data_IF_017279133092
#
_entry.id   IF_017279133092
#
_cell.length_a   1.000
_cell.length_b   1.000
_cell.length_c   1.000
_cell.angle_alpha   90.00
_cell.angle_beta   90.00
_cell.angle_gamma   90.00
#
_symmetry.space_group_name_H-M   'P 1'
#
loop_
_entity.id
_entity.type
_entity.pdbx_description
1 polymer ?
#
# COMPACT_ATOMS: atom_id res chain seq x y z
N UNK A 1 6.44 -57.82 13.35
CA UNK A 1 6.09 -56.58 13.85
C UNK A 1 6.90 -55.36 14.38
N UNK A 2 8.13 -56.26 15.09
CA UNK A 2 9.68 -55.67 15.35
C UNK A 2 10.73 -54.91 14.38
N UNK A 3 10.77 -55.60 13.22
CA UNK A 3 11.70 -55.55 12.33
C UNK A 3 11.24 -53.91 11.85
N UNK A 4 9.83 -53.38 11.58
CA UNK A 4 9.59 -52.09 11.07
C UNK A 4 10.22 -50.77 12.00
N UNK A 5 10.14 -51.38 13.36
CA UNK A 5 10.05 -50.24 14.50
C UNK A 5 11.60 -50.25 14.60
N UNK A 6 12.59 -51.56 14.51
CA UNK A 6 14.23 -51.64 14.42
C UNK A 6 14.54 -50.42 13.46
N UNK A 7 14.23 -50.47 12.22
CA UNK A 7 14.16 -49.57 11.49
C UNK A 7 14.39 -48.29 11.73
N UNK A 8 13.01 -47.69 12.20
CA UNK A 8 12.65 -46.02 12.74
C UNK A 8 13.69 -46.06 13.62
N UNK A 9 14.60 -46.72 14.29
CA UNK A 9 15.36 -46.88 15.59
C UNK A 9 16.74 -46.39 15.38
N UNK A 10 17.11 -47.55 13.81
CA UNK A 10 18.59 -47.37 13.37
C UNK A 10 18.61 -45.89 12.66
N UNK A 11 17.51 -45.15 12.38
CA UNK A 11 18.41 -43.97 11.92
C UNK A 11 17.88 -42.48 12.94
N UNK A 12 18.15 -43.57 14.28
CA UNK A 12 18.02 -41.95 15.37
C UNK A 12 19.32 -42.04 16.00
N UNK A 13 20.67 -41.97 15.04
CA UNK A 13 21.88 -41.72 15.86
C UNK A 13 22.38 -39.79 15.54
N UNK A 14 21.58 -39.42 14.71
CA UNK A 14 21.67 -38.16 14.40
C UNK A 14 21.06 -36.82 14.96
N UNK A 15 19.45 -37.28 15.66
CA UNK A 15 19.03 -36.18 16.09
C UNK A 15 18.12 -35.78 15.27
N UNK A 16 18.22 -35.98 13.59
CA UNK A 16 17.85 -34.86 12.96
C UNK A 16 16.39 -35.84 11.97
N UNK A 17 16.31 -36.49 11.74
CA UNK A 17 15.61 -37.48 10.82
C UNK A 17 14.60 -38.22 11.80
N UNK A 18 13.79 -37.50 12.73
CA UNK A 18 12.96 -38.25 13.46
C UNK A 18 11.20 -38.11 12.71
N UNK A 19 10.11 -38.81 12.90
CA UNK A 19 9.10 -38.59 12.66
C UNK A 19 8.22 -37.04 13.71
N UNK A 20 8.81 -36.88 14.62
CA UNK A 20 8.35 -36.03 15.13
C UNK A 20 9.51 -34.56 14.71
N UNK A 21 10.38 -34.82 14.26
CA UNK A 21 11.18 -33.54 13.48
C UNK A 21 10.20 -33.35 12.16
N UNK A 22 9.39 -33.97 11.24
CA UNK A 22 9.00 -34.52 10.71
C UNK A 22 7.72 -33.29 10.39
N UNK A 23 6.80 -33.19 11.98
CA UNK A 23 5.27 -33.01 12.29
C UNK A 23 5.80 -31.51 12.46
N UNK A 24 7.00 -31.19 13.55
CA UNK A 24 7.74 -29.37 13.79
C UNK A 24 7.41 -28.57 12.21
N UNK A 25 8.44 -29.30 11.09
CA UNK A 25 8.36 -28.88 10.43
C UNK A 25 7.57 -28.33 9.46
N UNK A 26 6.22 -29.55 9.31
CA UNK A 26 5.10 -28.98 8.76
C UNK A 26 4.46 -28.05 9.63
N UNK A 27 4.37 -27.82 11.16
CA UNK A 27 3.20 -27.24 11.79
C UNK A 27 3.86 -25.53 11.54
N UNK A 28 5.09 -25.74 11.60
CA UNK A 28 6.16 -24.64 11.23
C UNK A 28 6.17 -23.63 9.70
N UNK A 29 6.01 -24.70 9.10
CA UNK A 29 5.43 -24.09 7.61
C UNK A 29 4.01 -23.81 7.25
N UNK A 30 2.77 -24.63 8.25
CA UNK A 30 1.41 -24.06 8.26
C UNK A 30 1.62 -22.47 8.64
N UNK A 31 2.51 -22.11 9.90
CA UNK A 31 2.37 -21.23 10.49
C UNK A 31 2.88 -19.93 9.69
N UNK A 32 3.85 -20.21 9.14
CA UNK A 32 4.83 -19.68 8.08
C UNK A 32 3.32 -19.29 6.83
N UNK A 33 2.27 -20.23 6.20
CA UNK A 33 1.63 -20.19 5.19
C UNK A 33 0.21 -19.01 6.21
N UNK A 34 -0.04 -18.98 7.01
CA UNK A 34 -0.94 -18.40 8.08
C UNK A 34 -0.43 -16.87 7.56
N UNK A 35 0.46 -16.63 8.53
CA UNK A 35 1.74 -15.42 8.68
C UNK A 35 1.35 -15.13 7.21
N UNK A 36 2.15 -15.71 5.97
CA UNK A 36 2.15 -14.66 4.33
C UNK A 36 0.32 -14.07 4.37
N UNK A 37 -0.34 -14.95 4.67
CA UNK A 37 -2.19 -14.72 4.15
C UNK A 37 -2.08 -13.69 4.99
N UNK A 38 -2.05 -13.18 6.32
CA UNK A 38 -1.88 -12.46 6.92
C UNK A 38 -1.57 -10.95 6.13
N UNK A 39 -0.32 -11.16 5.80
CA UNK A 39 0.54 -10.14 5.13
C UNK A 39 -0.25 -9.87 3.71
N UNK A 40 -0.59 -10.78 3.07
CA UNK A 40 -1.69 -10.58 1.66
C UNK A 40 -2.57 -9.59 2.23
N UNK A 41 -3.77 -10.36 3.01
CA UNK A 41 -4.91 -9.51 3.47
C UNK A 41 -4.39 -7.89 3.66
N UNK A 42 -3.60 -7.36 4.42
CA UNK A 42 -3.75 -6.71 4.75
C UNK A 42 -2.88 -5.10 3.49
N UNK A 43 -2.31 -6.25 2.47
CA UNK A 43 -1.42 -5.62 1.64
C UNK A 43 -3.05 -4.79 0.57
N UNK A 44 -3.72 -5.80 0.04
CA UNK A 44 -5.15 -5.72 -0.06
C UNK A 44 -5.88 -4.67 0.20
N UNK A 45 -6.05 -4.39 1.44
CA UNK A 45 -6.85 -3.59 2.38
C UNK A 45 -6.58 -2.38 2.19
N UNK A 46 -4.91 -2.90 2.26
CA UNK A 46 -4.15 -1.34 1.94
C UNK A 46 -4.34 -0.39 0.78
N UNK A 47 -3.56 -1.41 -0.23
CA UNK A 47 -4.28 -1.05 -2.01
C UNK A 47 -5.35 -0.67 -2.07
N UNK A 48 -7.23 -1.49 -1.46
CA UNK A 48 -8.34 -1.13 -1.91
C UNK A 48 -8.20 0.40 -1.13
N UNK A 49 -7.81 0.84 -0.07
CA UNK A 49 -7.86 1.97 1.05
C UNK A 49 -6.99 3.43 -0.18
N UNK A 50 -5.77 2.95 -0.55
CA UNK A 50 -5.24 3.55 -1.63
C UNK A 50 -5.78 4.06 -2.89
N UNK A 51 -6.49 2.91 -3.42
CA UNK A 51 -7.51 3.27 -4.50
C UNK A 51 -8.97 4.12 -4.20
N UNK A 52 -9.35 4.20 -3.04
CA UNK A 52 -10.53 4.72 -2.73
C UNK A 52 -9.91 6.35 -2.49
N UNK A 53 -8.69 6.28 -1.47
CA UNK A 53 -8.32 8.16 -1.65
C UNK A 53 -7.71 8.83 -2.89
N UNK A 54 -6.99 7.71 -3.80
CA UNK A 54 -7.03 8.45 -5.51
C UNK A 54 -8.41 8.82 -5.94
N UNK A 55 -9.40 7.77 -5.62
CA UNK A 55 -10.57 8.31 -6.76
C UNK A 55 -11.28 9.59 -5.86
N UNK A 56 -11.38 9.64 -4.81
CA UNK A 56 -11.77 10.66 -3.88
C UNK A 56 -11.01 12.01 -4.23
N UNK A 57 -9.53 11.86 -4.49
CA UNK A 57 -9.04 13.05 -5.32
C UNK A 57 -9.20 13.45 -6.12
N UNK A 58 -9.26 12.35 -7.61
CA UNK A 58 -9.77 12.48 -8.88
C UNK A 58 -11.36 13.08 -8.87
N UNK A 59 -12.28 12.84 -7.99
CA UNK A 59 -13.43 13.19 -7.86
C UNK A 59 -13.64 14.69 -7.49
N UNK A 60 -12.68 15.10 -6.50
CA UNK A 60 -12.08 16.42 -5.54
C UNK A 60 -11.52 17.52 -6.88
N UNK A 61 -10.92 16.83 -7.85
CA UNK A 61 -10.33 17.46 -9.00
C UNK A 61 -11.14 17.68 -10.19
N UNK A 62 -12.22 17.04 -10.48
CA UNK A 62 -13.14 17.30 -11.38
C UNK A 62 -14.65 18.15 -11.19
N UNK A 63 -14.37 18.91 -9.72
CA UNK A 63 -14.82 19.80 -9.25
C UNK A 63 -14.66 21.36 -9.58
N UNK A 64 -13.12 21.86 -9.91
CA UNK A 64 -12.43 22.51 -10.44
C UNK A 64 -12.49 22.59 -11.62
N UNK A 65 -12.69 23.87 -12.09
CA UNK A 65 -12.61 24.23 -13.28
C UNK A 65 -11.41 25.11 -13.76
N UNK A 66 -10.91 24.91 -15.04
CA UNK A 66 -9.76 25.57 -15.75
C UNK A 66 -8.51 25.73 -14.75
N UNK A 67 -8.12 26.78 -14.52
CA UNK A 67 -6.41 26.42 -14.07
C UNK A 67 -6.18 25.42 -12.82
N UNK A 68 -7.39 26.50 -12.13
CA UNK A 68 -7.47 25.21 -10.83
C UNK A 68 -7.22 24.06 -11.09
N UNK A 69 -8.23 23.45 -11.52
CA UNK A 69 -8.18 21.90 -12.19
C UNK A 69 -6.59 21.40 -12.43
N UNK A 70 -6.19 21.76 -13.62
CA UNK A 70 -4.89 21.78 -13.60
C UNK A 70 -3.96 22.24 -13.23
N UNK A 71 -3.98 23.35 -11.69
CA UNK A 71 -2.76 22.95 -11.25
C UNK A 71 -2.98 21.36 -10.04
N UNK A 72 -3.58 21.30 -9.72
CA UNK A 72 -4.20 19.60 -8.67
C UNK A 72 -3.73 18.63 -9.68
N UNK A 73 -3.95 18.64 -11.03
CA UNK A 73 -4.10 17.82 -11.63
C UNK A 73 -2.36 17.20 -11.77
N UNK A 74 -1.99 18.05 -12.09
CA UNK A 74 -0.02 18.11 -12.43
C UNK A 74 0.36 17.88 -10.82
N UNK A 75 0.11 18.53 -9.98
CA UNK A 75 0.53 17.80 -8.27
C UNK A 75 0.47 16.89 -7.95
N UNK A 76 -0.85 16.44 -8.28
CA UNK A 76 -1.06 14.98 -7.23
C UNK A 76 -1.28 13.81 -8.27
N UNK A 77 -1.86 14.17 -9.68
CA UNK A 77 -1.91 12.98 -10.54
C UNK A 77 -0.28 13.01 -11.51
N UNK A 78 0.13 13.85 -11.38
CA UNK A 78 1.57 13.69 -12.40
C UNK A 78 2.44 14.20 -11.14
N UNK A 79 2.33 14.28 -9.96
CA UNK A 79 3.24 14.20 -8.76
C UNK A 79 4.33 15.01 -8.98
N UNK A 80 4.08 16.22 -9.57
CA UNK A 80 4.86 17.66 -9.86
C UNK A 80 5.00 18.55 -8.80
N UNK A 81 6.61 18.57 -8.93
CA UNK A 81 6.92 20.09 -7.85
C UNK A 81 5.98 21.37 -8.17
N UNK A 82 5.21 22.12 -7.47
CA UNK A 82 4.84 23.43 -8.00
C UNK A 82 5.93 24.24 -8.31
N UNK A 83 6.77 23.92 -9.01
CA UNK A 83 7.69 24.74 -9.51
C UNK A 83 7.97 24.53 -11.05
N UNK A 84 7.72 22.77 -10.81
CA UNK A 84 7.58 22.35 -12.42
C UNK A 84 5.85 22.36 -12.89
N UNK A 85 5.31 22.70 -12.17
CA UNK A 85 3.65 23.07 -12.23
C UNK A 85 3.65 24.19 -13.45
N UNK A 86 4.24 25.40 -12.25
CA UNK A 86 4.43 26.67 -12.94
C UNK A 86 5.10 27.01 -14.20
N UNK A 87 6.33 26.23 -14.28
CA UNK A 87 7.11 25.87 -15.54
C UNK A 87 6.40 25.63 -16.75
N UNK A 88 5.07 24.02 -16.16
CA UNK A 88 4.35 23.70 -17.32
C UNK A 88 3.15 24.43 -17.67
N UNK A 89 2.38 25.40 -17.03
CA UNK A 89 1.45 26.29 -17.43
C UNK A 89 2.20 27.59 -17.71
N UNK A 90 3.08 27.93 -17.83
CA UNK A 90 4.15 29.44 -18.21
C UNK A 90 3.34 30.25 -17.07
N UNK A 91 3.28 29.84 -15.55
CA UNK A 91 3.00 30.99 -15.25
C UNK A 91 4.52 31.16 -13.82
N UNK A 92 4.31 32.37 -12.95
CA UNK A 92 5.01 32.57 -11.80
C UNK A 92 5.03 31.79 -10.68
N UNK A 93 5.81 31.01 -10.25
CA UNK A 93 5.78 30.07 -9.06
C UNK A 93 4.92 30.66 -7.99
N UNK A 94 4.82 31.98 -7.84
CA UNK A 94 4.47 32.78 -6.46
C UNK A 94 3.13 32.98 -6.52
N UNK A 95 2.61 32.98 -8.09
CA UNK A 95 1.28 32.97 -8.46
C UNK A 95 0.64 31.48 -8.06
N UNK A 96 1.28 30.57 -8.75
CA UNK A 96 0.72 29.22 -8.81
C UNK A 96 0.70 28.57 -7.14
N UNK A 97 1.59 29.16 -6.24
CA UNK A 97 1.64 29.02 -5.09
C UNK A 97 0.90 29.80 -4.41
N UNK A 98 0.47 30.77 -4.66
CA UNK A 98 -0.91 31.49 -4.17
C UNK A 98 -1.95 30.83 -4.66
N UNK A 99 -2.40 30.93 -5.36
CA UNK A 99 -3.77 30.21 -6.41
C UNK A 99 -3.66 28.62 -5.63
N UNK A 100 -2.59 27.61 -5.49
CA UNK A 100 -2.73 26.49 -5.25
C UNK A 100 -3.21 26.80 -2.86
N UNK A 101 -2.77 27.36 -2.54
CA UNK A 101 -3.06 27.91 -0.75
C UNK A 101 -4.49 28.09 -0.98
N UNK A 102 -5.09 29.03 -2.08
CA UNK A 102 -6.22 29.28 -1.84
C UNK A 102 -7.63 27.86 -1.88
N UNK A 103 -7.10 27.22 -2.88
CA UNK A 103 -7.65 25.62 -3.30
C UNK A 103 -7.91 25.04 -2.11
N UNK A 104 -6.51 25.07 -1.05
CA UNK A 104 -5.92 23.90 -0.13
C UNK A 104 -6.89 24.52 1.05
N UNK A 105 -7.38 25.82 0.73
CA UNK A 105 -8.55 26.61 2.25
C UNK A 105 -9.42 25.82 1.98
N UNK A 106 -10.05 26.18 0.22
CA UNK A 106 -11.56 25.85 -0.24
C UNK A 106 -11.77 24.21 -0.01
N UNK A 107 -10.76 23.57 -0.54
CA UNK A 107 -10.54 21.76 0.11
C UNK A 107 -11.11 21.65 1.60
N UNK A 108 -10.19 22.06 2.74
CA UNK A 108 -10.64 22.23 4.03
C UNK A 108 -12.10 22.42 4.11
N UNK A 109 -12.50 24.01 4.13
CA UNK A 109 -13.32 24.58 4.06
C UNK A 109 -15.13 23.18 3.63
N UNK A 110 -14.62 22.92 2.66
CA UNK A 110 -15.83 21.84 2.38
C UNK A 110 -15.81 20.21 2.84
N UNK A 111 -14.54 20.10 3.32
CA UNK A 111 -14.38 18.82 4.36
C UNK A 111 -15.10 19.24 5.71
N UNK A 112 -15.18 20.35 5.92
CA UNK A 112 -15.56 20.51 7.77
C UNK A 112 -16.80 20.72 7.82
N UNK A 113 -17.68 20.70 6.25
CA UNK A 113 -19.41 21.43 6.30
C UNK A 113 -20.32 19.67 5.77
N UNK A 114 -19.32 18.82 5.90
CA UNK A 114 -20.02 17.36 5.56
C UNK A 114 -19.56 16.50 7.06
#
# INVERSE_FOLDING_TARGET
MHYVELKRWENHDDGTDGDLAKNQTYIVSIHRQETIKKVIDTLNEREKKLQKQKDEVIELIEKFEGLDNQILKLKYVKGLTLENVANELGYDYQYIKNKHAQLMKMIRFTKEVK
#
